data_IF_293772495244
#
_entry.id   IF_293772495244
#
_cell.length_a   1.000
_cell.length_b   1.000
_cell.length_c   1.000
_cell.angle_alpha   90.00
_cell.angle_beta   90.00
_cell.angle_gamma   90.00
#
_symmetry.space_group_name_H-M   'P 1'
#
loop_
_entity.id
_entity.type
_entity.pdbx_description
1 polymer ?
#
# COMPACT_ATOMS: atom_id res chain seq x y z
N UNK A 1 -85.31 -91.27 -28.97
CA UNK A 1 -85.69 -90.92 -30.77
C UNK A 1 -84.90 -91.66 -31.26
N UNK A 2 -85.32 -92.45 -31.89
CA UNK A 2 -84.58 -93.97 -32.87
C UNK A 2 -83.74 -93.15 -34.37
N UNK A 3 -82.96 -92.75 -34.52
CA UNK A 3 -82.62 -92.43 -36.03
C UNK A 3 -82.75 -93.65 -36.39
N UNK A 4 -83.40 -93.63 -37.88
CA UNK A 4 -83.09 -94.81 -38.53
C UNK A 4 -81.99 -94.44 -39.92
N UNK A 5 -80.93 -95.29 -40.17
CA UNK A 5 -79.73 -95.32 -41.19
C UNK A 5 -80.45 -96.28 -42.20
N UNK A 6 -80.52 -95.84 -43.31
CA UNK A 6 -80.67 -96.35 -44.66
C UNK A 6 -79.17 -96.90 -45.72
N UNK A 7 -78.87 -98.02 -45.77
CA UNK A 7 -77.71 -98.22 -46.38
C UNK A 7 -78.37 -99.71 -47.98
N UNK A 8 -77.74 -99.08 -48.99
CA UNK A 8 -77.96 -99.96 -50.01
C UNK A 8 -76.49 -100.57 -50.18
N UNK A 9 -76.81 -101.86 -50.54
CA UNK A 9 -75.82 -103.05 -51.16
C UNK A 9 -76.39 -103.52 -52.43
N UNK A 10 -75.52 -103.95 -53.68
CA UNK A 10 -76.07 -104.64 -54.80
C UNK A 10 -75.07 -105.54 -55.01
N UNK A 11 -76.02 -107.03 -54.92
CA UNK A 11 -74.91 -107.94 -55.78
C UNK A 11 -75.97 -108.63 -56.46
N UNK A 12 -75.46 -109.48 -57.31
CA UNK A 12 -76.21 -110.43 -58.40
C UNK A 12 -77.26 -109.73 -59.32
N UNK A 13 -77.64 -108.35 -59.00
CA UNK A 13 -78.92 -107.78 -59.45
C UNK A 13 -79.79 -107.75 -58.81
N UNK A 14 -79.74 -108.11 -57.73
CA UNK A 14 -80.48 -107.29 -56.36
C UNK A 14 -80.32 -106.48 -55.55
N UNK A 15 -81.04 -105.61 -55.28
CA UNK A 15 -80.44 -104.42 -54.11
C UNK A 15 -81.20 -105.06 -53.09
N UNK A 16 -80.24 -104.75 -52.02
CA UNK A 16 -81.15 -104.87 -50.62
C UNK A 16 -80.90 -103.84 -49.85
N UNK A 17 -81.71 -103.61 -49.43
CA UNK A 17 -82.47 -102.16 -48.33
C UNK A 17 -81.74 -102.98 -46.82
N UNK A 18 -81.27 -102.57 -46.21
CA UNK A 18 -80.87 -102.76 -44.80
C UNK A 18 -81.23 -101.44 -44.10
N UNK A 19 -82.18 -101.46 -43.38
CA UNK A 19 -83.00 -100.46 -42.12
C UNK A 19 -82.30 -100.53 -41.01
N UNK A 20 -81.46 -100.08 -40.01
CA UNK A 20 -80.93 -100.24 -38.95
C UNK A 20 -80.82 -99.20 -37.81
N UNK A 21 -80.74 -99.62 -36.58
CA UNK A 21 -80.45 -98.63 -35.44
C UNK A 21 -79.53 -98.12 -35.84
N UNK A 22 -79.66 -96.67 -35.71
CA UNK A 22 -78.03 -95.76 -35.17
C UNK A 22 -77.34 -96.41 -33.78
N UNK A 23 -77.53 -97.08 -33.14
CA UNK A 23 -77.13 -98.20 -31.74
C UNK A 23 -76.51 -99.58 -32.94
N UNK A 24 -77.49 -99.96 -33.81
CA UNK A 24 -76.79 -101.13 -34.34
C UNK A 24 -75.57 -100.97 -35.03
N UNK A 25 -75.60 -99.83 -35.70
CA UNK A 25 -74.21 -99.36 -37.01
C UNK A 25 -73.13 -98.81 -36.06
N UNK A 26 -71.85 -100.39 -36.26
CA UNK A 26 -70.80 -99.81 -35.55
C UNK A 26 -69.50 -99.59 -36.31
N UNK A 27 -69.16 -98.48 -36.03
CA UNK A 27 -68.26 -97.99 -36.70
C UNK A 27 -66.60 -98.54 -37.02
N UNK A 28 -65.94 -99.27 -38.23
CA UNK A 28 -64.73 -99.77 -37.30
C UNK A 28 -63.14 -99.08 -38.18
N UNK A 29 -62.50 -99.28 -37.67
CA UNK A 29 -60.66 -99.17 -37.92
C UNK A 29 -61.06 -99.98 -39.60
N UNK A 30 -59.37 -99.03 -39.93
CA UNK A 30 -59.05 -99.70 -40.89
C UNK A 30 -58.57 -101.53 -40.87
N UNK A 31 -58.02 -102.23 -39.65
CA UNK A 31 -57.90 -102.89 -39.59
C UNK A 31 -59.40 -103.88 -38.47
N UNK A 32 -60.41 -103.49 -38.85
CA UNK A 32 -61.95 -103.94 -38.82
C UNK A 32 -62.09 -104.14 -36.62
N UNK A 33 -61.14 -103.08 -36.13
CA UNK A 33 -61.31 -103.11 -34.43
C UNK A 33 -62.90 -102.17 -34.40
N UNK A 34 -63.54 -101.89 -33.65
CA UNK A 34 -64.78 -101.56 -33.69
C UNK A 34 -64.43 -99.75 -32.75
N UNK A 35 -64.35 -98.95 -33.05
CA UNK A 35 -64.32 -97.70 -32.62
C UNK A 35 -65.58 -97.22 -31.82
N UNK A 36 -67.14 -97.37 -32.44
CA UNK A 36 -68.10 -97.17 -31.45
C UNK A 36 -69.39 -97.04 -32.57
N UNK A 37 -70.57 -96.63 -32.36
CA UNK A 37 -71.65 -96.47 -33.20
C UNK A 37 -71.73 -95.33 -33.77
N UNK A 38 -72.46 -94.90 -34.66
CA UNK A 38 -72.67 -94.18 -35.56
C UNK A 38 -73.69 -92.94 -34.22
N UNK A 39 -74.70 -93.53 -33.49
CA UNK A 39 -75.00 -92.97 -32.34
C UNK A 39 -74.24 -92.23 -31.56
N UNK A 40 -72.93 -93.07 -31.06
CA UNK A 40 -72.18 -91.94 -30.31
C UNK A 40 -71.16 -91.47 -30.93
N UNK A 41 -70.66 -91.67 -32.11
CA UNK A 41 -69.23 -90.80 -32.79
C UNK A 41 -69.80 -89.41 -33.41
N UNK A 42 -71.25 -89.46 -33.50
CA UNK A 42 -71.64 -88.52 -34.34
C UNK A 42 -72.93 -87.53 -33.83
N UNK A 43 -73.40 -87.88 -32.54
CA UNK A 43 -74.41 -87.14 -31.75
C UNK A 43 -74.72 -87.27 -30.11
N UNK A 44 -73.97 -88.68 -29.76
CA UNK A 44 -74.13 -88.70 -28.06
C UNK A 44 -72.96 -88.28 -27.50
N UNK A 45 -71.66 -88.65 -28.13
CA UNK A 45 -70.11 -88.53 -27.82
C UNK A 45 -69.90 -90.00 -27.16
N UNK A 46 -68.78 -90.50 -27.69
CA UNK A 46 -68.16 -91.85 -27.07
C UNK A 46 -67.33 -91.77 -25.74
N UNK A 47 -68.30 -92.34 -24.72
CA UNK A 47 -67.09 -91.99 -23.14
C UNK A 47 -66.09 -92.28 -23.35
N UNK A 48 -65.53 -91.23 -22.82
CA UNK A 48 -63.80 -92.20 -22.48
C UNK A 48 -63.62 -91.23 -21.08
N UNK A 49 -63.01 -92.02 -20.10
CA UNK A 49 -63.09 -91.99 -19.05
C UNK A 49 -61.35 -91.95 -18.31
N UNK A 50 -60.76 -91.73 -18.98
CA UNK A 50 -58.96 -92.01 -18.57
C UNK A 50 -58.17 -92.06 -20.02
N UNK A 51 -56.89 -92.01 -20.01
CA UNK A 51 -56.18 -92.04 -21.42
C UNK A 51 -55.02 -90.64 -21.49
N UNK A 52 -54.85 -90.55 -22.58
CA UNK A 52 -54.59 -89.32 -23.45
C UNK A 52 -55.42 -89.05 -24.55
N UNK A 53 -55.13 -87.14 -24.72
CA UNK A 53 -55.91 -86.99 -25.49
C UNK A 53 -55.84 -87.30 -26.61
N UNK A 54 -54.16 -87.94 -27.16
CA UNK A 54 -53.80 -88.20 -28.42
C UNK A 54 -54.08 -89.27 -28.53
N UNK A 55 -54.83 -89.96 -27.85
CA UNK A 55 -54.99 -91.83 -28.20
C UNK A 55 -56.10 -91.64 -28.91
N UNK A 56 -57.42 -90.38 -29.10
CA UNK A 56 -58.03 -90.09 -29.28
C UNK A 56 -58.53 -89.68 -30.78
N UNK A 57 -57.81 -90.59 -31.64
CA UNK A 57 -57.47 -90.57 -33.00
C UNK A 57 -58.52 -90.69 -34.19
N UNK A 58 -60.02 -90.86 -34.33
CA UNK A 58 -60.74 -90.94 -35.11
C UNK A 58 -61.74 -90.07 -35.39
N UNK A 59 -62.06 -89.47 -35.95
CA UNK A 59 -62.67 -88.56 -36.12
C UNK A 59 -64.53 -88.60 -35.22
N UNK A 60 -64.66 -87.97 -34.77
CA UNK A 60 -65.92 -88.04 -33.88
C UNK A 60 -66.46 -86.88 -32.61
N UNK A 61 -67.47 -87.22 -32.18
CA UNK A 61 -67.50 -86.60 -30.50
C UNK A 61 -67.09 -87.55 -29.84
N UNK A 62 -66.60 -86.71 -28.73
CA UNK A 62 -66.46 -87.95 -27.22
C UNK A 62 -66.60 -87.07 -25.73
N UNK A 63 -67.07 -87.64 -25.31
CA UNK A 63 -67.57 -87.15 -23.98
C UNK A 63 -65.89 -87.66 -22.81
N UNK A 64 -64.97 -86.39 -22.75
CA UNK A 64 -63.95 -86.77 -22.00
C UNK A 64 -64.11 -86.79 -20.95
N UNK A 65 -63.72 -87.43 -19.75
CA UNK A 65 -63.55 -87.24 -17.99
C UNK A 65 -62.06 -87.71 -17.53
N UNK A 66 -61.35 -87.27 -17.03
CA UNK A 66 -60.10 -87.76 -16.32
C UNK A 66 -59.44 -88.13 -17.50
N UNK A 67 -59.48 -87.97 -18.74
CA UNK A 67 -58.56 -87.38 -19.96
C UNK A 67 -57.19 -86.79 -20.02
N UNK A 68 -55.82 -87.33 -19.66
CA UNK A 68 -55.09 -86.36 -20.06
C UNK A 68 -54.24 -85.47 -21.02
N UNK A 69 -53.59 -84.73 -21.01
CA UNK A 69 -53.38 -83.51 -21.97
C UNK A 69 -54.39 -82.51 -22.53
N UNK A 70 -55.33 -82.85 -21.43
CA UNK A 70 -56.02 -81.45 -21.36
C UNK A 70 -55.92 -80.54 -21.41
N UNK A 71 -56.62 -78.59 -21.40
CA UNK A 71 -55.94 -77.68 -20.75
C UNK A 71 -56.08 -77.24 -19.36
N UNK A 72 -55.37 -76.73 -18.41
CA UNK A 72 -55.50 -76.41 -16.94
C UNK A 72 -56.45 -76.11 -16.69
N UNK A 73 -57.01 -75.12 -17.51
CA UNK A 73 -58.31 -74.34 -17.06
C UNK A 73 -59.70 -74.98 -17.65
N UNK A 74 -59.10 -76.11 -17.78
CA UNK A 74 -61.13 -77.08 -18.07
C UNK A 74 -61.27 -77.94 -16.74
N UNK A 75 -61.79 -78.07 -16.12
CA UNK A 75 -62.60 -79.10 -14.92
C UNK A 75 -62.14 -80.11 -15.01
N UNK A 76 -61.14 -80.83 -14.17
CA UNK A 76 -60.80 -82.30 -14.57
C UNK A 76 -61.86 -83.57 -13.97
N UNK A 77 -62.93 -82.84 -13.31
CA UNK A 77 -63.79 -83.72 -12.89
C UNK A 77 -64.75 -83.85 -13.19
N UNK A 78 -65.21 -83.10 -14.47
CA UNK A 78 -66.48 -82.64 -15.33
C UNK A 78 -66.54 -83.15 -16.72
N UNK A 79 -67.59 -83.68 -17.29
CA UNK A 79 -67.54 -84.15 -18.38
C UNK A 79 -67.29 -82.69 -19.34
N UNK A 80 -66.39 -83.03 -20.51
CA UNK A 80 -66.00 -82.18 -21.12
C UNK A 80 -66.70 -82.48 -22.51
N UNK A 81 -66.82 -81.95 -23.77
CA UNK A 81 -67.27 -82.45 -24.77
C UNK A 81 -66.30 -82.14 -25.87
N UNK A 82 -65.58 -82.96 -26.51
CA UNK A 82 -64.35 -83.06 -27.46
C UNK A 82 -65.01 -83.26 -28.99
N UNK A 83 -64.58 -82.62 -29.52
CA UNK A 83 -64.68 -82.41 -31.14
C UNK A 83 -63.45 -82.87 -31.78
N UNK A 84 -63.19 -84.29 -32.30
CA UNK A 84 -62.22 -84.60 -33.24
C UNK A 84 -62.35 -84.92 -34.61
N UNK A 85 -62.06 -83.94 -35.24
CA UNK A 85 -62.09 -84.03 -37.04
C UNK A 85 -60.23 -84.14 -37.19
N UNK A 86 -60.30 -85.96 -37.35
CA UNK A 86 -59.29 -86.26 -38.18
C UNK A 86 -58.86 -86.31 -39.48
N UNK A 87 -57.70 -85.77 -40.19
CA UNK A 87 -57.62 -85.57 -41.74
C UNK A 87 -56.24 -86.19 -42.39
N UNK A 88 -56.43 -87.42 -42.74
CA UNK A 88 -55.71 -88.04 -43.01
C UNK A 88 -54.51 -88.47 -42.02
N UNK A 89 -53.45 -89.34 -42.42
CA UNK A 89 -53.02 -90.44 -41.63
C UNK A 89 -52.20 -89.54 -40.58
N UNK A 90 -52.00 -88.03 -40.40
CA UNK A 90 -51.63 -87.35 -39.37
C UNK A 90 -52.03 -86.15 -38.69
N UNK A 91 -52.78 -85.31 -39.33
CA UNK A 91 -53.34 -84.29 -38.60
C UNK A 91 -54.92 -84.30 -38.18
N UNK A 92 -54.72 -83.93 -37.01
CA UNK A 92 -55.94 -84.11 -35.71
C UNK A 92 -56.53 -82.90 -35.37
N UNK A 93 -57.58 -82.21 -35.51
CA UNK A 93 -57.91 -80.85 -35.11
C UNK A 93 -58.73 -81.49 -34.05
N UNK A 94 -58.49 -80.55 -32.53
CA UNK A 94 -59.21 -81.35 -31.05
C UNK A 94 -59.91 -79.76 -30.99
N UNK A 95 -61.05 -80.14 -30.68
CA UNK A 95 -62.10 -78.94 -30.06
C UNK A 95 -62.74 -79.13 -29.14
N UNK A 96 -62.56 -78.28 -28.15
CA UNK A 96 -62.99 -79.01 -26.83
C UNK A 96 -63.53 -77.99 -26.25
N UNK A 97 -64.84 -78.19 -25.74
CA UNK A 97 -66.00 -77.44 -25.03
C UNK A 97 -66.43 -77.75 -23.75
N UNK A 98 -65.92 -77.36 -22.85
CA UNK A 98 -65.69 -77.51 -21.14
C UNK A 98 -67.04 -76.63 -20.80
N UNK A 99 -67.97 -77.17 -19.82
CA UNK A 99 -68.86 -76.90 -19.03
C UNK A 99 -68.60 -75.20 -18.21
N UNK A 100 -67.68 -74.84 -18.15
CA UNK A 100 -67.28 -73.64 -17.77
C UNK A 100 -67.47 -72.19 -18.64
N UNK A 101 -68.00 -72.84 -19.82
CA UNK A 101 -67.90 -72.02 -21.17
C UNK A 101 -66.25 -71.73 -21.88
N UNK A 102 -65.33 -72.10 -21.37
CA UNK A 102 -63.89 -72.22 -22.39
C UNK A 102 -64.11 -73.24 -23.31
N UNK A 103 -63.85 -72.84 -24.87
CA UNK A 103 -63.82 -73.30 -25.70
C UNK A 103 -62.46 -72.87 -26.30
N UNK A 104 -61.44 -73.85 -26.98
CA UNK A 104 -60.19 -74.48 -26.86
C UNK A 104 -60.24 -74.82 -28.14
N UNK A 105 -59.10 -75.08 -28.73
CA UNK A 105 -58.63 -75.64 -29.94
C UNK A 105 -56.65 -76.29 -29.85
N UNK A 106 -56.86 -77.26 -30.38
CA UNK A 106 -55.63 -77.73 -30.45
C UNK A 106 -55.42 -78.87 -31.86
N UNK A 107 -54.35 -78.07 -32.75
CA UNK A 107 -53.98 -79.38 -34.01
C UNK A 107 -53.01 -79.77 -33.30
N UNK A 108 -52.78 -80.95 -33.33
CA UNK A 108 -51.86 -82.35 -33.69
C UNK A 108 -51.84 -82.70 -35.12
N UNK A 109 -50.28 -82.20 -35.57
CA UNK A 109 -49.77 -82.76 -36.54
C UNK A 109 -48.46 -83.86 -36.44
N UNK A 110 -48.28 -84.86 -36.65
CA UNK A 110 -47.42 -85.58 -35.96
C UNK A 110 -47.11 -86.08 -34.60
N UNK A 111 -45.99 -85.61 -34.37
CA UNK A 111 -45.29 -85.47 -33.00
C UNK A 111 -45.41 -83.78 -32.76
N UNK A 112 -45.89 -83.17 -33.40
CA UNK A 112 -46.11 -81.23 -33.14
C UNK A 112 -47.52 -80.76 -32.98
N UNK A 113 -47.45 -80.15 -31.78
CA UNK A 113 -48.77 -79.42 -31.35
C UNK A 113 -49.00 -78.28 -30.84
N UNK A 114 -49.89 -77.52 -31.51
CA UNK A 114 -50.08 -76.32 -31.60
C UNK A 114 -50.24 -75.54 -29.71
N UNK A 115 -50.68 -76.48 -29.03
CA UNK A 115 -50.86 -76.20 -27.65
C UNK A 115 -52.35 -75.56 -27.70
N UNK A 116 -53.12 -75.98 -26.90
CA UNK A 116 -54.56 -75.40 -26.67
C UNK A 116 -54.62 -73.68 -26.48
N UNK A 117 -55.25 -73.08 -27.25
CA UNK A 117 -55.93 -71.94 -27.27
C UNK A 117 -56.96 -70.92 -27.74
N UNK A 118 -57.17 -70.06 -27.43
CA UNK A 118 -58.64 -69.42 -28.06
C UNK A 118 -57.93 -68.85 -29.28
N UNK A 119 -58.45 -68.90 -30.49
CA UNK A 119 -58.42 -67.77 -31.59
C UNK A 119 -56.74 -68.13 -32.23
N UNK A 120 -56.22 -69.54 -32.13
CA UNK A 120 -55.29 -70.33 -33.04
C UNK A 120 -53.76 -69.62 -32.32
N UNK A 121 -52.17 -70.18 -32.72
CA UNK A 121 -51.17 -69.33 -32.87
C UNK A 121 -50.84 -67.96 -33.32
N UNK A 122 -51.44 -67.44 -34.58
CA UNK A 122 -51.61 -66.13 -34.88
C UNK A 122 -52.00 -64.77 -33.85
N UNK A 123 -53.39 -65.31 -33.31
CA UNK A 123 -53.50 -63.98 -32.33
C UNK A 123 -52.76 -64.08 -31.32
N UNK A 124 -51.92 -65.40 -30.53
CA UNK A 124 -51.66 -65.75 -29.27
C UNK A 124 -50.20 -64.38 -29.25
N UNK A 125 -49.59 -64.61 -30.89
CA UNK A 125 -48.51 -63.97 -31.21
C UNK A 125 -48.41 -62.53 -31.38
N UNK A 126 -49.95 -62.29 -31.67
CA UNK A 126 -50.13 -61.07 -31.66
C UNK A 126 -50.17 -60.24 -30.66
N UNK A 127 -50.69 -60.50 -29.77
CA UNK A 127 -50.72 -60.36 -28.36
C UNK A 127 -49.53 -60.36 -27.84
N UNK A 128 -48.55 -61.14 -27.83
CA UNK A 128 -47.10 -61.47 -27.56
C UNK A 128 -46.36 -59.93 -27.90
N UNK A 129 -46.46 -59.63 -29.33
CA UNK A 129 -45.90 -58.68 -30.01
C UNK A 129 -46.18 -57.60 -29.50
N UNK A 130 -47.63 -57.07 -29.07
CA UNK A 130 -48.04 -56.08 -28.18
C UNK A 130 -47.55 -55.94 -26.95
N UNK A 131 -46.99 -56.94 -26.36
CA UNK A 131 -46.74 -56.60 -24.81
C UNK A 131 -44.99 -56.78 -25.09
N UNK A 132 -44.16 -57.50 -25.68
CA UNK A 132 -43.17 -56.95 -25.62
C UNK A 132 -42.81 -55.06 -26.12
N UNK A 133 -43.34 -54.80 -26.98
CA UNK A 133 -43.25 -53.47 -28.19
C UNK A 133 -43.63 -53.03 -26.87
N UNK A 134 -44.74 -52.83 -26.08
CA UNK A 134 -45.41 -51.49 -25.05
C UNK A 134 -44.72 -51.71 -23.57
N UNK A 135 -44.17 -53.05 -23.76
CA UNK A 135 -43.46 -53.58 -21.99
C UNK A 135 -44.13 -53.79 -20.72
N UNK A 136 -43.74 -53.35 -19.77
CA UNK A 136 -45.09 -53.71 -18.44
C UNK A 136 -44.79 -52.25 -17.80
N UNK A 137 -46.08 -51.59 -18.05
CA UNK A 137 -46.56 -50.66 -17.71
C UNK A 137 -46.14 -50.32 -16.43
N UNK A 138 -46.46 -51.11 -15.53
CA UNK A 138 -45.68 -51.51 -14.31
C UNK A 138 -44.28 -50.77 -13.95
N UNK A 139 -43.46 -51.05 -14.84
CA UNK A 139 -42.19 -50.51 -14.77
C UNK A 139 -41.49 -49.24 -14.85
N UNK A 140 -42.72 -48.57 -15.53
CA UNK A 140 -42.54 -47.10 -16.08
C UNK A 140 -42.48 -46.19 -14.13
N UNK A 141 -41.13 -45.66 -14.28
CA UNK A 141 -40.79 -44.62 -12.96
C UNK A 141 -41.63 -43.31 -12.63
N UNK A 142 -43.23 -43.44 -13.30
CA UNK A 142 -44.59 -42.49 -12.96
C UNK A 142 -44.86 -42.66 -12.02
N UNK A 143 -45.66 -42.31 -10.97
CA UNK A 143 -46.56 -42.45 -9.74
C UNK A 143 -47.67 -43.56 -10.29
N UNK A 144 -48.02 -42.87 -11.88
CA UNK A 144 -49.36 -43.24 -12.68
C UNK A 144 -48.76 -45.07 -13.28
N UNK A 145 -49.45 -45.83 -13.25
CA UNK A 145 -49.24 -47.49 -13.97
C UNK A 145 -50.59 -47.68 -14.91
N UNK A 146 -50.93 -46.46 -15.60
CA UNK A 146 -51.41 -46.58 -17.01
C UNK A 146 -50.79 -46.20 -17.88
N UNK A 147 -50.35 -46.12 -18.65
CA UNK A 147 -49.87 -45.79 -19.98
C UNK A 147 -50.24 -44.53 -20.52
N UNK A 148 -51.21 -44.04 -20.70
CA UNK A 148 -52.14 -42.65 -21.02
C UNK A 148 -51.30 -41.81 -19.58
N UNK A 149 -51.74 -42.16 -18.22
CA UNK A 149 -51.78 -41.65 -17.21
C UNK A 149 -50.07 -41.19 -16.98
N UNK A 150 -49.32 -42.18 -17.14
CA UNK A 150 -48.00 -42.13 -17.10
C UNK A 150 -47.50 -40.74 -17.89
N UNK A 151 -47.73 -40.93 -19.07
CA UNK A 151 -46.85 -39.70 -20.50
C UNK A 151 -47.61 -38.55 -19.91
N UNK A 152 -49.17 -38.58 -19.43
CA UNK A 152 -49.45 -37.42 -19.28
C UNK A 152 -48.70 -36.55 -17.58
N UNK A 153 -48.32 -37.70 -17.20
CA UNK A 153 -47.53 -37.15 -15.69
C UNK A 153 -46.23 -36.71 -16.26
N UNK A 154 -45.24 -37.23 -17.25
CA UNK A 154 -44.17 -36.69 -18.09
C UNK A 154 -44.30 -35.62 -18.76
N UNK A 155 -45.05 -35.21 -18.86
CA UNK A 155 -45.73 -34.30 -20.15
C UNK A 155 -45.98 -33.14 -18.76
N UNK A 156 -46.72 -33.25 -17.78
CA UNK A 156 -46.05 -31.82 -16.70
C UNK A 156 -45.46 -31.87 -16.49
N UNK A 157 -44.70 -32.90 -15.88
CA UNK A 157 -42.96 -32.31 -15.61
C UNK A 157 -42.27 -31.21 -16.82
N UNK A 158 -42.67 -31.69 -17.77
CA UNK A 158 -41.75 -31.42 -18.85
C UNK A 158 -42.32 -29.37 -18.95
N UNK A 159 -43.60 -28.90 -18.84
CA UNK A 159 -44.06 -28.33 -18.39
C UNK A 159 -43.88 -27.29 -17.89
N UNK A 160 -43.43 -27.47 -16.19
CA UNK A 160 -43.19 -27.51 -15.14
C UNK A 160 -41.91 -27.00 -15.39
N UNK A 161 -40.60 -27.88 -15.92
CA UNK A 161 -39.30 -27.59 -16.15
C UNK A 161 -39.40 -26.31 -17.21
N UNK A 162 -39.85 -26.30 -18.08
CA UNK A 162 -39.42 -24.94 -19.28
C UNK A 162 -40.55 -23.97 -18.36
N UNK A 163 -41.29 -24.15 -17.65
CA UNK A 163 -41.77 -22.56 -16.85
C UNK A 163 -41.14 -21.97 -15.79
N UNK A 164 -40.18 -23.25 -15.02
CA UNK A 164 -39.42 -22.87 -13.90
C UNK A 164 -37.88 -22.32 -14.78
N UNK A 165 -37.18 -22.74 -15.98
CA UNK A 165 -36.44 -22.43 -16.59
C UNK A 165 -36.47 -21.20 -17.22
N UNK A 166 -38.07 -20.99 -17.61
CA UNK A 166 -38.31 -19.24 -18.37
C UNK A 166 -37.93 -18.19 -17.25
N UNK A 167 -38.71 -18.62 -16.17
CA UNK A 167 -38.67 -17.29 -15.16
C UNK A 167 -37.35 -17.08 -14.34
N UNK A 168 -36.22 -18.63 -14.43
CA UNK A 168 -34.97 -18.12 -14.10
C UNK A 168 -34.19 -17.48 -15.12
N UNK A 169 -34.50 -17.35 -16.52
CA UNK A 169 -33.96 -16.60 -17.42
C UNK A 169 -34.62 -15.23 -17.38
N UNK A 170 -35.80 -15.44 -17.57
CA UNK A 170 -35.89 -13.80 -16.80
C UNK A 170 -35.96 -13.16 -15.61
N UNK A 171 -35.44 -13.92 -14.83
CA UNK A 171 -34.55 -13.43 -13.64
C UNK A 171 -33.14 -13.14 -14.07
N UNK A 172 -32.75 -13.30 -14.81
CA UNK A 172 -31.76 -13.34 -15.22
C UNK A 172 -31.05 -12.28 -15.97
N UNK A 173 -32.46 -11.63 -16.98
CA UNK A 173 -32.41 -10.81 -17.80
C UNK A 173 -32.74 -9.85 -17.35
N UNK A 174 -33.72 -9.87 -16.24
CA UNK A 174 -34.43 -8.68 -15.40
C UNK A 174 -32.90 -8.38 -14.50
N UNK A 175 -32.15 -8.94 -14.35
CA UNK A 175 -31.11 -8.62 -13.31
C UNK A 175 -30.30 -7.61 -14.42
N UNK A 176 -30.17 -6.13 -13.94
CA UNK A 176 -29.57 -5.29 -14.52
C UNK A 176 -27.47 -5.48 -14.55
N UNK A 177 -27.17 -6.82 -14.91
CA UNK A 177 -25.94 -6.58 -15.21
C UNK A 177 -25.03 -5.70 -15.56
N UNK A 178 -25.48 -4.55 -15.27
CA UNK A 178 -24.85 -3.24 -15.55
C UNK A 178 -23.80 -2.63 -14.85
N UNK A 179 -22.43 -3.58 -15.16
CA UNK A 179 -21.04 -3.12 -14.69
C UNK A 179 -20.58 -2.60 -13.46
N UNK A 180 -21.57 -2.82 -12.24
CA UNK A 180 -21.53 -2.58 -10.85
C UNK A 180 -20.84 -3.81 -9.89
N UNK A 181 -20.35 -5.12 -10.54
CA UNK A 181 -20.47 -5.59 -9.36
C UNK A 181 -18.67 -5.97 -9.66
N UNK A 182 -18.32 -5.54 -8.40
CA UNK A 182 -17.27 -5.74 -7.93
C UNK A 182 -17.61 -6.78 -6.41
N UNK A 183 -17.20 -8.34 -6.96
CA UNK A 183 -17.17 -9.27 -5.95
C UNK A 183 -16.18 -10.13 -5.93
N UNK A 184 -15.59 -10.19 -4.71
CA UNK A 184 -15.27 -11.72 -3.81
C UNK A 184 -15.08 -11.57 -2.40
N UNK A 185 -15.28 -11.53 -1.26
CA UNK A 185 -15.04 -11.86 -0.27
C UNK A 185 -13.78 -12.86 -0.41
N UNK A 186 -12.85 -12.67 -0.43
CA UNK A 186 -11.52 -14.10 -0.43
C UNK A 186 -11.10 -14.18 -1.69
N UNK A 187 -11.33 -13.48 -2.89
CA UNK A 187 -11.13 -13.71 -4.29
C UNK A 187 -9.74 -12.12 -4.87
N UNK A 188 -8.85 -12.49 -5.81
CA UNK A 188 -8.30 -11.44 -6.32
C UNK A 188 -8.88 -11.40 -7.59
N UNK A 189 -8.82 -9.79 -7.79
CA UNK A 189 -9.08 -9.06 -9.43
C UNK A 189 -7.72 -9.48 -10.36
N UNK A 190 -8.39 -10.05 -11.53
CA UNK A 190 -7.53 -10.41 -12.22
C UNK A 190 -7.07 -9.72 -13.31
N UNK A 191 -8.08 -8.55 -13.50
CA UNK A 191 -7.48 -7.54 -14.62
C UNK A 191 -7.74 -6.40 -14.09
N UNK A 192 -7.82 -5.05 -15.15
CA UNK A 192 -7.80 -3.62 -14.79
C UNK A 192 -9.37 -3.14 -14.86
N UNK A 193 -9.64 -2.26 -13.71
CA UNK A 193 -11.09 -1.83 -13.38
C UNK A 193 -10.71 -0.67 -14.05
N UNK A 194 -11.73 -0.41 -15.30
CA UNK A 194 -11.79 0.39 -15.93
C UNK A 194 -12.53 1.23 -15.61
N UNK A 195 -13.15 2.52 -15.70
CA UNK A 195 -13.79 3.44 -15.30
C UNK A 195 -14.28 4.46 -16.99
N UNK A 196 -15.63 4.67 -17.27
CA UNK A 196 -15.37 5.74 -18.09
C UNK A 196 -15.37 7.03 -18.08
N UNK A 197 -14.34 7.67 -18.78
CA UNK A 197 -13.95 9.34 -18.75
C UNK A 197 -15.43 10.19 -18.20
N UNK A 198 -15.12 10.62 -16.71
CA UNK A 198 -16.53 11.41 -16.71
C UNK A 198 -17.58 11.20 -15.14
N UNK A 199 -16.73 9.74 -15.12
CA UNK A 199 -17.04 8.50 -13.81
C UNK A 199 -16.34 8.77 -12.84
N UNK A 200 -16.55 8.81 -11.53
CA UNK A 200 -15.99 8.54 -10.52
C UNK A 200 -16.25 7.31 -9.46
N UNK A 201 -15.14 6.66 -8.87
CA UNK A 201 -15.52 5.67 -7.35
C UNK A 201 -15.86 6.74 -7.04
N UNK A 202 -16.89 6.11 -5.89
CA UNK A 202 -18.00 7.06 -5.02
C UNK A 202 -17.44 6.31 -3.59
N UNK A 203 -17.46 6.52 -2.56
CA UNK A 203 -17.74 5.86 -0.96
C UNK A 203 -18.56 7.05 -0.59
N UNK A 204 -19.34 6.71 0.37
CA UNK A 204 -20.92 7.38 1.20
C UNK A 204 -19.95 7.52 2.31
N UNK A 205 -20.39 8.93 2.71
CA UNK A 205 -19.90 9.72 3.75
C UNK A 205 -20.80 9.16 4.92
N UNK A 206 -20.46 9.22 5.97
CA UNK A 206 -21.14 9.30 7.27
C UNK A 206 -22.54 9.74 7.18
N UNK A 207 -22.99 10.34 6.10
CA UNK A 207 -24.22 11.12 6.06
C UNK A 207 -24.83 10.30 4.72
N UNK A 208 -24.65 9.21 4.55
CA UNK A 208 -24.80 8.40 2.79
C UNK A 208 -25.42 9.21 2.15
N UNK A 209 -24.39 10.20 1.83
CA UNK A 209 -24.32 11.16 0.44
C UNK A 209 -23.01 10.56 -0.17
N UNK A 210 -23.04 10.36 -1.93
CA UNK A 210 -21.65 9.84 -2.52
C UNK A 210 -20.62 10.66 -2.89
N UNK A 211 -19.38 10.65 -2.27
CA UNK A 211 -18.58 11.50 -2.43
C UNK A 211 -17.11 10.83 -3.65
N UNK A 212 -16.76 11.55 -3.83
CA UNK A 212 -15.65 11.03 -4.83
C UNK A 212 -14.02 10.51 -4.69
N UNK A 213 -13.96 9.52 -4.40
CA UNK A 213 -12.90 8.66 -4.02
C UNK A 213 -11.79 8.82 -5.10
N UNK A 214 -12.16 8.37 -6.37
CA UNK A 214 -10.71 8.84 -7.86
C UNK A 214 -11.94 8.95 -9.51
N UNK A 215 -11.59 9.71 -9.78
CA UNK A 215 -12.19 9.75 -11.52
C UNK A 215 -11.14 10.39 -12.18
N UNK A 216 -11.74 10.88 -12.99
CA UNK A 216 -10.74 11.21 -14.46
C UNK A 216 -11.37 12.55 -15.25
N UNK A 217 -11.53 13.65 -15.05
CA UNK A 217 -12.18 14.63 -15.79
C UNK A 217 -12.53 14.69 -17.32
N UNK A 218 -13.27 15.55 -17.87
CA UNK A 218 -13.45 15.21 -19.23
C UNK A 218 -12.14 15.88 -20.10
N UNK A 219 -11.41 16.47 -19.19
CA UNK A 219 -9.92 17.16 -19.74
C UNK A 219 -8.96 15.75 -19.45
N UNK A 220 -8.76 14.60 -18.98
CA UNK A 220 -7.97 13.41 -18.95
C UNK A 220 -7.21 13.70 -17.84
N UNK A 221 -7.51 14.87 -16.55
CA UNK A 221 -6.99 14.68 -15.37
C UNK A 221 -7.44 13.97 -14.53
N UNK A 222 -6.71 13.31 -13.79
CA UNK A 222 -7.33 12.44 -12.56
C UNK A 222 -6.72 13.14 -11.54
N UNK A 223 -8.12 13.05 -10.76
CA UNK A 223 -8.56 13.39 -9.03
C UNK A 223 -8.30 12.23 -8.58
N UNK A 224 -7.66 12.49 -7.34
CA UNK A 224 -7.66 11.43 -6.03
C UNK A 224 -8.25 12.42 -5.01
N UNK A 225 -9.20 11.97 -4.20
CA UNK A 225 -10.28 13.23 -3.03
C UNK A 225 -11.19 13.43 -3.81
N UNK A 226 -11.72 14.43 -2.89
CA UNK A 226 -13.40 15.51 -3.12
C UNK A 226 -12.78 16.64 -2.30
N UNK A 227 -12.80 17.56 -3.21
CA UNK A 227 -12.42 19.12 -2.88
C UNK A 227 -13.66 19.31 -1.68
N UNK A 228 -14.16 18.73 -0.95
CA UNK A 228 -15.44 18.93 0.59
C UNK A 228 -14.67 18.35 1.40
N UNK A 229 -13.78 17.61 1.10
CA UNK A 229 -12.97 16.39 2.54
C UNK A 229 -11.76 16.41 2.50
N UNK A 230 -11.48 16.22 3.73
CA UNK A 230 -9.66 15.62 3.85
C UNK A 230 -9.26 14.47 2.86
N UNK A 231 -8.43 14.64 2.56
CA UNK A 231 -7.77 13.39 2.06
C UNK A 231 -6.66 12.75 2.64
N UNK A 232 -6.54 11.57 3.81
CA UNK A 232 -5.63 11.18 4.13
C UNK A 232 -5.05 10.05 3.83
N UNK A 233 -3.71 9.89 3.71
CA UNK A 233 -2.95 8.94 2.80
C UNK A 233 -1.80 8.67 3.97
N UNK A 234 -2.12 7.46 4.14
CA UNK A 234 -1.14 6.47 5.08
C UNK A 234 -0.16 5.56 4.65
N UNK A 235 0.94 5.81 4.95
CA UNK A 235 2.43 4.72 4.67
C UNK A 235 3.13 4.84 5.96
N UNK A 236 3.89 3.65 4.98
CA UNK A 236 5.32 3.43 6.71
C UNK A 236 6.25 4.25 6.13
N UNK A 237 6.79 4.68 4.78
CA UNK A 237 7.54 5.10 4.35
C UNK A 237 6.79 6.64 4.21
N UNK A 238 8.39 7.17 2.87
CA UNK A 238 8.12 8.59 2.39
C UNK A 238 6.86 8.53 1.21
N UNK A 239 5.45 9.78 1.29
CA UNK A 239 5.11 9.65 -0.08
C UNK A 239 6.10 10.19 -1.08
N UNK A 240 5.51 9.67 -1.84
CA UNK A 240 7.30 9.78 -3.58
C UNK A 240 6.01 10.32 -4.90
N UNK A 241 6.56 11.81 -5.37
CA UNK A 241 6.21 12.30 -6.41
C UNK A 241 7.13 12.05 -7.99
N UNK A 242 7.27 11.20 -8.51
CA UNK A 242 7.81 11.25 -10.09
C UNK A 242 9.14 10.74 -9.49
N UNK A 243 9.09 9.87 -8.12
CA UNK A 243 10.12 8.93 -7.55
C UNK A 243 10.90 10.02 -6.23
N UNK A 244 10.72 11.53 -6.50
CA UNK A 244 10.96 12.20 -5.11
C UNK A 244 10.20 12.34 -4.25
N UNK A 245 10.99 12.71 -2.93
CA UNK A 245 10.12 12.55 -1.90
C UNK A 245 9.63 13.89 -1.93
N UNK A 246 7.98 13.78 -1.23
CA UNK A 246 6.96 15.22 -1.01
C UNK A 246 7.65 15.76 0.51
N UNK A 247 7.86 17.04 0.22
CA UNK A 247 7.84 17.77 1.64
C UNK A 247 6.39 17.97 2.62
N UNK A 248 6.33 18.19 3.41
CA UNK A 248 5.55 18.48 4.07
C UNK A 248 5.51 19.42 5.47
N UNK A 249 4.81 19.87 6.09
CA UNK A 249 5.24 21.12 7.54
C UNK A 249 5.74 20.01 8.60
N UNK A 250 5.59 18.58 8.46
CA UNK A 250 6.14 17.79 9.14
C UNK A 250 7.28 17.28 9.10
N UNK A 251 7.78 17.63 7.56
CA UNK A 251 9.13 16.85 7.42
C UNK A 251 10.05 17.81 6.69
N UNK A 252 9.65 19.18 7.06
CA UNK A 252 10.88 20.42 6.53
C UNK A 252 11.89 20.88 7.67
N UNK A 253 12.80 21.34 7.70
CA UNK A 253 13.45 21.98 8.76
C UNK A 253 14.94 21.59 8.85
N UNK A 254 15.37 21.60 9.72
CA UNK A 254 16.82 21.05 9.95
C UNK A 254 17.14 19.53 9.81
N UNK A 255 18.12 19.66 8.80
CA UNK A 255 18.50 17.67 8.38
C UNK A 255 17.53 17.42 7.24
N UNK A 256 16.58 17.89 6.79
CA UNK A 256 15.56 17.54 5.59
C UNK A 256 16.21 17.34 4.53
N UNK A 257 17.80 18.24 4.54
CA UNK A 257 17.99 18.53 2.97
C UNK A 257 18.00 19.12 2.38
N UNK A 258 16.82 20.23 2.51
CA UNK A 258 16.09 21.27 1.70
C UNK A 258 17.37 22.28 2.07
N UNK A 259 17.34 23.15 0.97
CA UNK A 259 18.23 24.43 1.24
C UNK A 259 17.45 25.51 1.94
N UNK A 260 16.32 24.74 2.53
CA UNK A 260 15.75 26.48 3.39
C UNK A 260 16.53 25.89 4.76
N UNK A 261 17.45 25.07 5.49
CA UNK A 261 18.32 24.91 6.12
C UNK A 261 19.78 26.07 6.43
N UNK A 262 19.84 26.69 4.99
CA UNK A 262 20.64 27.32 4.49
C UNK A 262 20.08 28.78 4.38
N UNK A 263 20.72 29.80 4.36
CA UNK A 263 20.46 31.39 3.68
C UNK A 263 21.57 30.92 2.52
N UNK A 264 21.19 30.54 1.38
CA UNK A 264 21.88 31.28 0.28
C UNK A 264 23.58 29.88 0.38
N UNK A 265 23.05 28.69 0.82
CA UNK A 265 23.41 27.87 1.00
C UNK A 265 25.12 28.04 2.09
N UNK A 266 24.63 28.96 2.66
CA UNK A 266 25.78 29.30 3.78
C UNK A 266 25.23 28.67 5.13
N UNK A 267 25.16 28.18 6.04
CA UNK A 267 24.88 28.00 7.83
C UNK A 267 24.76 28.76 8.33
N UNK A 268 24.10 28.69 9.39
CA UNK A 268 23.65 29.67 10.34
C UNK A 268 24.96 30.61 11.11
N UNK A 269 25.75 29.48 11.60
CA UNK A 269 27.27 29.80 11.81
C UNK A 269 28.15 30.99 10.94
N UNK A 270 27.75 30.68 9.99
CA UNK A 270 28.45 31.72 8.68
C UNK A 270 28.13 33.19 9.09
N UNK A 271 26.69 33.45 9.68
CA UNK A 271 26.16 34.37 9.95
C UNK A 271 26.20 35.47 11.17
N UNK A 272 27.09 36.52 11.25
CA UNK A 272 27.28 38.08 11.92
C UNK A 272 25.42 38.04 12.46
N UNK A 273 24.80 37.17 13.23
CA UNK A 273 23.51 37.73 13.92
C UNK A 273 23.54 39.22 14.36
N UNK A 274 23.11 40.10 13.60
CA UNK A 274 22.99 41.44 14.42
C UNK A 274 21.41 41.64 14.78
N UNK A 275 21.07 40.78 16.46
CA UNK A 275 19.72 41.41 16.66
C UNK A 275 19.99 42.78 17.18
N UNK A 276 18.93 43.38 17.34
CA UNK A 276 18.52 45.18 17.69
C UNK A 276 19.19 44.57 19.23
N UNK A 277 19.25 43.47 19.89
CA UNK A 277 20.27 43.59 21.10
C UNK A 277 21.17 42.95 20.87
N UNK A 278 21.58 42.69 19.96
CA UNK A 278 22.96 42.16 19.72
C UNK A 278 23.83 42.70 18.30
N UNK A 279 24.75 44.13 18.57
CA UNK A 279 25.72 44.27 17.71
C UNK A 279 26.77 43.75 17.65
N UNK A 280 26.55 42.30 16.43
CA UNK A 280 28.09 41.93 15.53
C UNK A 280 28.44 42.41 14.62
N UNK A 281 29.51 43.04 15.29
CA UNK A 281 30.65 43.99 14.34
C UNK A 281 31.59 43.69 13.83
N UNK A 282 31.69 43.30 12.24
CA UNK A 282 32.83 42.13 12.21
C UNK A 282 34.00 42.86 12.13
N UNK A 283 34.38 43.45 13.65
CA UNK A 283 35.79 43.98 14.01
C UNK A 283 36.23 43.34 15.04
N UNK A 284 35.58 42.15 15.75
CA UNK A 284 36.23 41.28 16.69
C UNK A 284 36.03 40.27 16.36
N UNK A 285 37.33 39.65 16.22
CA UNK A 285 38.11 38.44 16.06
C UNK A 285 38.44 37.83 17.14
N UNK A 286 37.35 36.90 17.72
CA UNK A 286 38.13 35.99 18.69
C UNK A 286 39.15 35.14 18.13
N UNK A 287 40.16 34.94 18.26
CA UNK A 287 40.79 33.60 17.78
C UNK A 287 41.26 33.01 18.85
N UNK A 288 41.70 31.63 19.25
CA UNK A 288 42.17 30.70 20.21
C UNK A 288 42.83 31.68 21.30
N UNK A 289 43.85 33.10 20.85
CA UNK A 289 44.54 32.82 21.97
C UNK A 289 44.65 35.13 21.96
N UNK A 290 43.61 35.38 21.34
CA UNK A 290 43.18 37.26 21.17
C UNK A 290 42.11 37.46 20.77
N UNK A 291 42.19 38.43 21.36
CA UNK A 291 40.92 39.70 21.17
C UNK A 291 41.58 40.52 20.07
N UNK A 292 41.53 40.78 18.28
CA UNK A 292 41.28 41.27 18.22
C UNK A 292 40.61 42.45 17.73
N UNK A 293 40.80 43.58 17.90
CA UNK A 293 39.76 44.71 17.20
C UNK A 293 40.90 45.32 16.01
N UNK A 294 40.12 44.72 14.99
CA UNK A 294 40.99 45.59 13.86
C UNK A 294 40.72 46.93 13.35
N UNK A 295 41.53 47.62 12.97
CA UNK A 295 41.59 49.10 13.86
C UNK A 295 42.21 49.27 11.44
N UNK A 296 40.86 49.64 10.74
CA UNK A 296 41.16 49.36 9.52
C UNK A 296 42.47 50.60 8.65
N UNK A 297 43.14 50.20 8.24
CA UNK A 297 44.57 51.48 7.90
C UNK A 297 43.88 51.89 6.80
N UNK A 298 43.34 53.24 6.41
CA UNK A 298 42.70 53.83 5.43
C UNK A 298 44.52 54.44 4.54
N UNK A 299 43.92 53.48 3.10
CA UNK A 299 44.68 53.69 2.31
C UNK A 299 44.91 54.97 1.07
N UNK A 300 45.35 56.04 1.82
CA UNK A 300 45.67 57.36 1.09
C UNK A 300 46.65 58.21 1.51
N UNK A 301 47.90 58.07 2.00
CA UNK A 301 48.94 58.94 2.85
C UNK A 301 48.66 59.95 4.03
N UNK A 302 46.95 59.82 4.12
CA UNK A 302 46.70 60.88 5.21
C UNK A 302 45.99 59.60 5.80
N UNK A 303 46.67 60.34 7.31
CA UNK A 303 46.23 59.07 8.43
C UNK A 303 45.32 59.69 9.14
N UNK A 304 44.09 59.57 9.06
CA UNK A 304 43.07 59.71 9.68
C UNK A 304 42.90 59.23 11.02
N UNK A 305 42.72 60.21 11.99
CA UNK A 305 42.07 59.62 13.56
C UNK A 305 40.52 58.70 13.11
N UNK A 306 39.91 58.00 13.04
CA UNK A 306 39.08 57.29 13.37
C UNK A 306 39.00 55.90 13.77
N UNK A 307 37.54 56.25 14.87
CA UNK A 307 37.22 55.16 15.57
C UNK A 307 37.81 55.36 16.73
N UNK A 308 37.01 55.72 18.05
CA UNK A 308 37.43 55.20 19.58
C UNK A 308 37.19 53.66 19.17
N UNK A 309 38.51 52.87 19.98
CA UNK A 309 38.40 51.44 19.99
C UNK A 309 37.33 51.38 21.42
N UNK A 310 37.80 52.72 22.26
CA UNK A 310 36.67 52.41 23.53
C UNK A 310 35.95 54.01 23.79
N UNK A 311 34.53 53.51 23.88
CA UNK A 311 34.15 55.34 24.35
C UNK A 311 33.59 54.91 25.49
N UNK A 312 33.38 55.91 26.36
CA UNK A 312 32.48 56.60 27.16
C UNK A 312 31.22 57.27 26.48
N UNK A 313 30.00 56.85 27.45
CA UNK A 313 29.13 57.71 26.64
C UNK A 313 28.05 58.31 28.02
N UNK A 314 27.56 59.59 27.50
CA UNK A 314 26.54 59.86 29.09
C UNK A 314 25.44 59.23 28.95
N UNK A 315 24.45 59.59 29.50
CA UNK A 315 22.72 59.05 29.43
C UNK A 315 22.18 59.61 28.40
N UNK A 316 22.45 60.56 27.88
CA UNK A 316 22.04 60.81 26.53
C UNK A 316 22.75 60.08 25.05
N UNK A 317 23.73 59.30 25.33
CA UNK A 317 24.55 58.52 24.63
C UNK A 317 25.25 59.48 23.71
N UNK A 318 25.63 60.38 24.41
CA UNK A 318 27.47 61.77 23.70
C UNK A 318 28.29 60.95 24.48
N UNK A 319 29.51 60.83 23.30
CA UNK A 319 30.95 60.58 24.20
C UNK A 319 31.32 61.53 24.97
N UNK A 320 32.23 61.13 26.10
CA UNK A 320 32.51 61.95 27.15
C UNK A 320 33.68 61.95 27.01
N UNK A 321 34.35 60.76 26.78
CA UNK A 321 35.56 59.98 26.59
C UNK A 321 35.84 58.90 25.89
N UNK A 322 36.91 59.15 25.03
CA UNK A 322 37.59 57.90 24.67
C UNK A 322 38.76 57.39 24.35
N UNK A 323 39.33 56.79 24.23
CA UNK A 323 40.79 55.62 23.66
C UNK A 323 40.30 55.65 22.19
N UNK A 324 41.47 56.09 21.43
CA UNK A 324 41.75 56.04 20.16
C UNK A 324 42.63 55.81 19.90
N UNK A 325 43.10 54.72 18.63
CA UNK A 325 44.25 54.63 17.91
C UNK A 325 43.97 54.49 16.56
N UNK A 326 45.22 55.11 15.88
CA UNK A 326 45.34 55.09 14.72
C UNK A 326 46.46 53.69 13.78
N UNK A 327 45.99 53.90 12.55
CA UNK A 327 46.98 52.18 12.14
C UNK A 327 48.49 52.16 11.79
N UNK A 328 49.13 53.38 12.75
CA UNK A 328 50.39 53.44 12.72
C UNK A 328 50.62 52.94 14.44
N UNK A 329 49.89 52.54 15.13
CA UNK A 329 49.81 52.43 16.52
C UNK A 329 49.96 53.55 17.66
N UNK A 330 49.84 54.83 17.11
CA UNK A 330 50.24 55.73 18.21
C UNK A 330 48.64 55.25 19.05
N UNK A 331 48.28 55.61 20.49
CA UNK A 331 47.25 55.51 21.65
C UNK A 331 47.15 56.75 21.87
N UNK A 332 45.87 57.49 21.86
CA UNK A 332 45.23 58.49 21.96
C UNK A 332 44.03 58.50 23.38
N UNK A 333 44.24 59.37 24.49
CA UNK A 333 43.88 58.99 25.72
C UNK A 333 42.58 60.59 25.30
N UNK A 334 41.21 60.63 24.95
CA UNK A 334 40.84 62.31 24.92
C UNK A 334 39.89 62.29 26.11
N UNK A 335 40.29 63.01 26.81
CA UNK A 335 38.81 63.47 27.85
C UNK A 335 38.22 64.67 27.33
N UNK A 336 37.00 64.58 27.21
CA UNK A 336 35.58 65.41 26.45
C UNK A 336 35.25 65.05 24.86
N UNK A 337 33.89 65.18 25.10
CA UNK A 337 33.16 64.80 23.87
C UNK A 337 33.23 66.35 22.60
N UNK A 338 34.36 66.78 22.28
CA UNK A 338 34.40 67.74 21.01
C UNK A 338 36.00 66.92 20.35
N UNK A 339 35.58 66.49 19.12
CA UNK A 339 36.58 66.07 18.84
C UNK A 339 37.77 66.77 17.21
N UNK A 340 38.14 67.74 18.14
CA UNK A 340 38.86 68.69 17.26
C UNK A 340 39.85 69.26 18.42
N UNK A 341 40.18 69.07 19.39
CA UNK A 341 40.96 69.71 20.58
C UNK A 341 42.20 67.99 20.86
N UNK A 342 43.21 68.59 20.59
CA UNK A 342 44.46 68.28 20.03
C UNK A 342 44.35 67.00 21.75
N UNK A 343 44.38 65.87 21.69
CA UNK A 343 44.31 65.04 22.94
C UNK A 343 45.30 65.05 23.95
N UNK A 344 44.93 65.89 25.75
CA UNK A 344 46.13 65.46 26.26
C UNK A 344 47.13 64.97 26.30
N UNK A 345 47.22 64.08 25.54
CA UNK A 345 48.17 62.69 26.04
C UNK A 345 47.59 62.10 24.99
N UNK A 346 49.59 61.84 24.16
CA UNK A 346 50.00 61.07 23.61
C UNK A 346 51.29 60.10 23.38
N UNK A 347 50.68 58.59 23.29
CA UNK A 347 52.07 57.95 23.20
C UNK A 347 52.07 57.44 21.34
N UNK A 348 52.85 58.00 20.75
CA UNK A 348 53.36 57.71 19.59
C UNK A 348 54.32 56.65 19.32
N UNK A 349 54.58 55.76 18.18
CA UNK A 349 54.97 54.67 17.80
C UNK A 349 56.72 55.12 17.64
N UNK A 350 56.67 56.46 17.25
CA UNK A 350 58.26 57.40 17.39
C UNK A 350 58.62 57.66 18.60
N UNK A 351 58.25 56.57 19.70
CA UNK A 351 59.04 57.13 20.73
C UNK A 351 59.00 58.33 21.53
N UNK A 352 57.74 58.83 21.48
CA UNK A 352 57.76 60.35 22.21
C UNK A 352 56.00 60.58 22.58
N UNK A 353 56.32 60.81 24.15
CA UNK A 353 54.92 61.03 24.80
C UNK A 353 54.44 62.47 24.35
N UNK A 354 53.65 63.03 24.26
CA UNK A 354 53.30 63.90 23.57
C UNK A 354 52.23 64.72 24.80
N UNK A 355 52.40 66.07 25.25
CA UNK A 355 51.14 66.64 26.42
C UNK A 355 50.93 67.99 25.76
N UNK A 356 49.46 68.09 25.12
CA UNK A 356 49.24 69.16 24.57
C UNK A 356 48.23 69.91 25.40
N UNK A 357 48.01 69.94 26.81
CA UNK A 357 47.66 70.69 27.94
C UNK A 357 48.53 72.08 27.79
N UNK A 358 47.66 73.15 28.22
CA UNK A 358 48.10 74.55 28.74
C UNK A 358 48.96 74.94 29.72
N UNK A 359 49.05 73.51 30.86
CA UNK A 359 49.97 73.17 31.99
C UNK A 359 50.01 71.80 31.86
N UNK A 360 51.42 71.84 32.22
CA UNK A 360 51.78 70.57 33.25
C UNK A 360 51.99 71.00 34.51
N UNK A 361 51.03 70.46 35.27
CA UNK A 361 51.09 70.88 36.89
C UNK A 361 51.84 69.67 37.43
N UNK A 362 52.68 69.69 37.86
CA UNK A 362 53.43 69.01 38.93
C UNK A 362 53.00 69.45 40.50
N UNK A 363 52.52 68.36 41.02
CA UNK A 363 51.60 69.25 42.47
C UNK A 363 51.91 67.64 43.68
N UNK A 364 52.95 68.02 44.18
CA UNK A 364 53.81 67.21 45.82
C UNK A 364 54.03 67.95 46.62
N UNK A 365 54.35 67.11 47.61
CA UNK A 365 54.62 67.52 49.51
C UNK A 365 56.45 67.75 49.30
N UNK A 366 56.57 67.02 48.26
CA UNK A 366 58.34 66.79 48.09
C UNK A 366 58.87 67.74 46.94
N UNK A 367 60.57 67.51 46.86
CA UNK A 367 61.27 68.11 45.74
C UNK A 367 60.66 67.24 44.19
N UNK A 368 60.11 68.39 43.63
CA UNK A 368 59.80 68.36 42.42
C UNK A 368 60.49 67.86 41.09
N UNK A 369 61.06 67.29 40.52
CA UNK A 369 62.26 67.26 39.27
C UNK A 369 61.46 66.68 38.06
N UNK A 370 62.61 67.07 37.02
CA UNK A 370 62.31 66.76 35.76
C UNK A 370 63.98 66.10 35.48
N UNK A 371 64.18 65.18 35.46
CA UNK A 371 65.35 64.48 35.36
C UNK A 371 65.54 63.92 33.72
N UNK A 372 66.91 63.45 33.05
CA UNK A 372 67.35 62.97 32.14
C UNK A 372 68.05 62.00 32.30
N UNK A 373 68.50 60.51 32.74
CA UNK A 373 68.84 59.74 32.71
C UNK A 373 69.46 59.04 31.68
N UNK A 374 70.37 58.34 31.07
CA UNK A 374 71.00 57.59 30.12
C UNK A 374 70.83 55.89 30.37
N UNK A 375 70.45 55.49 29.62
CA UNK A 375 69.80 53.67 29.78
C UNK A 375 71.15 53.53 30.62
N UNK A 376 72.51 53.61 30.42
CA UNK A 376 73.82 53.07 30.83
C UNK A 376 73.93 53.45 32.61
N UNK A 377 73.14 54.16 33.04
CA UNK A 377 73.34 54.88 34.32
C UNK A 377 72.23 53.37 35.34
N UNK A 378 73.17 52.96 36.20
CA UNK A 378 72.79 51.92 37.43
C UNK A 378 71.79 51.95 38.33
N UNK A 379 71.88 53.02 38.47
CA UNK A 379 70.80 53.45 39.73
C UNK A 379 69.88 54.94 39.25
N UNK A 380 68.97 54.83 40.01
CA UNK A 380 67.62 55.38 39.16
C UNK A 380 67.78 57.18 39.91
N UNK A 381 68.96 57.05 40.82
CA UNK A 381 69.42 58.25 41.22
C UNK A 381 70.72 59.08 40.13
N UNK A 382 70.87 58.30 38.89
CA UNK A 382 71.97 59.11 37.97
C UNK A 382 71.43 60.85 37.05
N UNK A 383 72.21 60.82 36.57
CA UNK A 383 71.92 61.96 35.39
C UNK A 383 71.54 63.57 35.77
N UNK A 384 70.99 64.22 34.52
CA UNK A 384 71.14 65.84 34.92
C UNK A 384 69.55 66.01 34.90
N UNK A 385 69.00 67.57 35.46
CA UNK A 385 67.60 67.83 35.74
C UNK A 385 67.70 69.47 36.38
N UNK A 386 66.36 68.93 35.74
CA UNK A 386 65.66 70.93 36.98
C UNK A 386 65.02 69.79 38.19
N UNK A 387 64.93 71.36 39.27
CA UNK A 387 64.69 70.44 40.11
C UNK A 387 64.22 71.58 41.56
N UNK A 388 63.37 71.68 42.11
CA UNK A 388 63.02 72.85 43.00
C UNK A 388 63.90 72.44 44.28
N UNK A 389 64.50 73.17 44.60
CA UNK A 389 65.23 72.70 45.94
C UNK A 389 64.59 72.80 47.43
N UNK A 390 64.86 71.94 48.11
CA UNK A 390 64.11 71.76 49.29
C UNK A 390 64.37 72.99 50.19
N UNK A 391 66.07 73.87 50.23
CA UNK A 391 66.57 74.80 51.17
C UNK A 391 65.71 76.08 50.70
N UNK A 392 65.40 76.55 49.48
CA UNK A 392 64.78 77.51 48.46
C UNK A 392 63.31 77.26 47.74
N UNK A 393 62.50 77.09 48.28
CA UNK A 393 61.24 76.62 47.20
C UNK A 393 60.82 77.18 45.94
N UNK A 394 61.66 78.81 46.73
CA UNK A 394 61.14 80.00 45.56
C UNK A 394 62.08 79.61 44.35
N UNK A 395 63.21 79.18 44.10
CA UNK A 395 63.98 78.93 43.12
C UNK A 395 64.14 77.64 42.33
N UNK A 396 64.88 77.31 40.92
CA UNK A 396 64.65 76.50 40.37
C UNK A 396 66.64 76.04 40.37
N UNK A 397 66.65 74.88 40.45
CA UNK A 397 67.99 74.08 40.47
C UNK A 397 67.81 73.48 38.96
N UNK A 398 69.49 73.50 38.83
CA UNK A 398 69.93 72.84 37.88
C UNK A 398 71.44 71.84 38.03
N UNK A 399 70.78 70.80 38.36
CA UNK A 399 72.14 69.62 39.55
C UNK A 399 72.52 68.30 38.43
N UNK A 400 73.18 67.93 38.98
CA UNK A 400 74.13 66.97 38.59
C UNK A 400 73.69 65.91 39.65
N UNK A 401 72.78 64.72 39.44
CA UNK A 401 73.21 63.77 40.61
C UNK A 401 74.05 62.77 40.82
N UNK A 402 74.95 62.71 39.35
CA UNK A 402 76.03 62.26 39.06
C UNK A 402 77.37 62.30 40.29
N UNK A 403 77.18 63.67 40.40
CA UNK A 403 78.21 64.47 41.21
C UNK A 403 77.56 64.91 42.09
N UNK A 404 76.71 65.18 42.29
CA UNK A 404 75.44 65.56 43.73
C UNK A 404 75.96 67.16 43.90
N UNK A 405 75.97 68.07 42.92
CA UNK A 405 76.87 69.29 42.62
C UNK A 405 75.67 70.16 42.04
N UNK A 406 75.45 71.07 42.17
CA UNK A 406 74.73 72.37 42.00
C UNK A 406 75.05 73.27 41.09
N UNK A 407 75.45 73.15 39.54
CA UNK A 407 76.00 73.78 38.31
C UNK A 407 75.69 75.20 38.13
N UNK A 408 73.82 75.18 38.19
CA UNK A 408 73.23 76.59 37.99
C UNK A 408 72.08 76.58 38.82
N UNK A 409 71.93 77.74 39.50
CA UNK A 409 70.67 78.21 40.19
C UNK A 409 70.10 79.67 39.67
N UNK A 410 69.13 79.30 39.21
CA UNK A 410 67.92 80.19 38.25
C UNK A 410 67.23 80.96 39.51
N UNK A 411 66.56 82.43 39.44
CA UNK A 411 66.00 83.35 39.89
C UNK A 411 65.93 83.07 41.32
N UNK A 412 67.54 83.50 41.89
CA UNK A 412 68.01 83.62 43.31
C UNK A 412 68.38 85.21 42.92
N UNK A 413 67.79 85.59 44.79
CA UNK A 413 67.94 86.84 44.56
C UNK A 413 66.81 87.55 44.55
N UNK A 414 65.99 86.81 45.53
CA UNK A 414 64.23 87.23 44.76
C UNK A 414 63.66 87.24 43.43
N UNK A 415 64.06 86.66 42.69
CA UNK A 415 63.56 86.26 41.29
C UNK A 415 64.85 86.98 39.81
N UNK A 416 65.94 87.58 40.50
CA UNK A 416 66.49 88.71 39.63
C UNK A 416 67.69 88.34 39.32
N UNK A 417 68.62 87.35 39.70
CA UNK A 417 70.20 87.08 39.39
C UNK A 417 70.25 85.35 39.13
N UNK A 418 71.09 85.03 38.25
CA UNK A 418 71.34 83.36 37.76
C UNK A 418 72.59 83.34 38.44
N UNK A 419 72.96 82.22 39.52
CA UNK A 419 74.30 82.05 39.67
C UNK A 419 75.14 81.01 39.40
N UNK A 420 75.88 80.91 39.21
CA UNK A 420 76.85 79.84 38.29
C UNK A 420 77.76 79.37 39.01
N UNK A 421 77.31 78.21 39.72
CA UNK A 421 78.45 77.64 40.43
C UNK A 421 79.88 77.39 40.44
N UNK A 422 80.17 77.08 38.96
CA UNK A 422 82.00 76.94 38.58
C UNK A 422 81.39 77.88 36.88
N UNK A 423 83.14 78.35 37.19
CA UNK A 423 83.64 79.03 36.00
C UNK A 423 83.17 77.89 34.62
N UNK A 424 82.36 78.94 33.77
CA UNK A 424 81.88 77.91 32.46
C UNK A 424 82.79 77.87 31.80
N UNK A 425 83.13 77.05 30.54
CA UNK A 425 83.65 76.21 29.64
C UNK A 425 83.01 77.34 28.15
N UNK A 426 83.99 78.43 27.66
CA UNK A 426 83.76 78.73 26.61
C UNK A 426 84.16 78.33 25.28
N UNK A 427 83.47 78.08 24.65
CA UNK A 427 83.68 77.09 23.35
C UNK A 427 84.68 75.90 23.13
N UNK A 428 84.64 75.43 21.80
CA UNK A 428 85.65 73.72 21.89
C UNK A 428 86.81 73.96 22.42
N UNK A 429 87.67 75.07 22.69
CA UNK A 429 89.02 74.74 23.19
C UNK A 429 89.15 74.80 24.37
N UNK A 430 88.18 74.16 25.35
CA UNK A 430 88.10 74.48 26.56
C UNK A 430 88.45 75.84 27.78
N UNK A 431 88.25 76.70 26.70
CA UNK A 431 88.79 77.99 27.08
C UNK A 431 87.39 78.13 28.46
N UNK A 432 88.14 79.06 29.29
CA UNK A 432 86.77 79.53 30.66
C UNK A 432 86.49 81.12 30.51
N UNK A 433 85.82 81.31 30.42
CA UNK A 433 84.99 82.57 31.62
C UNK A 433 85.39 82.71 32.70
N UNK A 434 85.75 83.39 33.69
CA UNK A 434 86.11 83.95 34.54
C UNK A 434 85.68 85.31 35.51
N UNK A 435 84.99 84.94 35.78
CA UNK A 435 83.83 86.28 36.38
C UNK A 435 84.34 86.40 38.10
N UNK A 436 85.50 86.57 38.19
CA UNK A 436 86.16 86.39 40.00
C UNK A 436 86.75 87.53 39.91
N UNK A 437 87.11 87.89 41.26
CA UNK A 437 87.97 89.09 41.57
C UNK A 437 89.17 88.96 41.07
N UNK A 438 89.76 87.79 41.50
CA UNK A 438 91.04 86.85 41.88
C UNK A 438 91.82 86.56 40.39
N UNK A 439 92.50 86.81 39.82
CA UNK A 439 93.50 86.29 38.64
C UNK A 439 93.10 84.52 38.99
N UNK A 440 92.42 83.97 38.05
CA UNK A 440 92.91 82.51 37.43
C UNK A 440 94.41 82.13 37.79
N UNK A 441 94.48 81.12 38.67
CA UNK A 441 96.03 80.26 38.65
C UNK A 441 95.26 78.86 37.93
N UNK A 442 96.60 78.07 37.47
CA UNK A 442 96.85 77.32 36.88
C UNK A 442 96.81 76.79 35.88
N UNK A 443 96.24 75.56 34.86
CA UNK A 443 96.31 75.09 33.54
C UNK A 443 95.38 76.24 33.03
N UNK A 444 95.14 77.99 32.83
CA UNK A 444 94.12 78.46 32.11
C UNK A 444 94.34 77.70 31.08
N UNK A 445 93.45 77.57 29.77
CA UNK A 445 93.99 77.32 28.93
C UNK A 445 93.62 78.38 27.66
N UNK A 446 94.82 78.40 26.94
CA UNK A 446 95.01 79.87 26.25
C UNK A 446 93.76 80.35 25.58
N UNK A 447 93.32 81.74 25.36
CA UNK A 447 92.33 82.28 25.31
C UNK A 447 91.31 82.14 26.12
N UNK A 448 91.28 81.78 27.22
CA UNK A 448 90.58 82.27 28.40
C UNK A 448 90.32 83.90 28.55
N UNK A 449 89.19 84.05 28.75
CA UNK A 449 88.36 85.14 29.22
C UNK A 449 88.50 85.38 30.85
N UNK A 450 89.28 86.30 31.72
CA UNK A 450 89.06 86.50 32.65
C UNK A 450 88.52 88.56 33.09
N UNK A 451 87.30 88.43 33.41
CA UNK A 451 86.90 89.68 33.90
C UNK A 451 87.25 90.07 35.51
N UNK A 452 88.08 90.38 35.49
CA UNK A 452 88.02 90.58 37.18
C UNK A 452 87.43 92.13 37.32
N UNK A 453 86.94 92.42 38.48
CA UNK A 453 86.04 93.26 38.49
C UNK A 453 86.86 94.21 39.98
#
# INVERSE_FOLDING_TARGET
MVKRIEAEYQHGGAVYYFKTDDRSVTILDENNNEIGTLEQLAFNGKTITGGDIKDITHTGLYKVKGVSGLPGNVPANQECMLAVQSIGAGLRLYRLIAPNGVIVENTVSGNTQSGWGSGGVGLRNTISSINNALGSVHDLKTQNKNLTAAINEVLSKIDDNQSNNNERLKALENKNFDSRYLLNTGGNMMGNIAMRNGNAYQLDNNKNQPTNFAYMDGSNTTHIGDGSYTLQLHGSGDLKYNGAKVFTTSNIGSGSGLDSDKLDGIDSMGFIQTQKDNPKQSDFSINEHSIRLHLPKEDNNNIYWQQSIIQWRDSNNQVVSDIESNGIGDIVIRPGGQLNKRAPFRVSNNNFMEYFGNRVNFVGTKSMDVRWQTEDQSSHDGGLGFFIPDWNKNELAFGNWNTHEVIMEFAVHDGEAIKIAHSPYIGDHNRRLFLQDEQPGGDVPYGSLWVGF
#
